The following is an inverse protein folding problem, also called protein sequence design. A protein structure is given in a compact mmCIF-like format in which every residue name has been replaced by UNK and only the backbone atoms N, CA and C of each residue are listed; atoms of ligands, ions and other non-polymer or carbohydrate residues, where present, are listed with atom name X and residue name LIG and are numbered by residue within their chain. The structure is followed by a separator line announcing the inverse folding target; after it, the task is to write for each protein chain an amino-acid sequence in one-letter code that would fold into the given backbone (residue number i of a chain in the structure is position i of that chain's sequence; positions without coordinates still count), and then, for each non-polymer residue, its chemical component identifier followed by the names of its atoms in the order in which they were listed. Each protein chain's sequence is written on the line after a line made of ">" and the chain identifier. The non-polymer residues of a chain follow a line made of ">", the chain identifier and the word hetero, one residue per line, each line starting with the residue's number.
data_IF_387837322845
#
_entry.id   IF_387837322845
#
_cell.length_a   1.000
_cell.length_b   1.000
_cell.length_c   1.000
_cell.angle_alpha   90.00
_cell.angle_beta   90.00
_cell.angle_gamma   90.00
#
_symmetry.space_group_name_H-M   'P 1'
#
loop_
_entity.id
_entity.type
_entity.pdbx_description
1 polymer ?
#
# COMPACT_ATOMS: atom_id res chain seq x y z
N UNK A 1 -3.01 14.89 -20.21
CA UNK A 1 -1.79 15.25 -19.78
C UNK A 1 -0.45 14.28 -20.14
N UNK A 2 0.68 14.67 -21.01
CA UNK A 2 1.61 13.86 -21.40
C UNK A 2 2.66 13.63 -19.95
N UNK A 3 3.04 12.80 -19.68
CA UNK A 3 3.92 12.65 -18.38
C UNK A 3 5.53 12.29 -18.80
N UNK A 4 6.53 12.56 -18.99
CA UNK A 4 7.44 11.74 -19.99
C UNK A 4 7.91 10.80 -19.05
N UNK A 5 7.61 10.12 -17.52
CA UNK A 5 8.50 9.33 -16.89
C UNK A 5 7.40 9.47 -15.64
N UNK A 6 7.63 7.84 -14.33
CA UNK A 6 7.59 8.06 -13.22
C UNK A 6 7.91 9.48 -12.37
N UNK A 7 8.99 9.66 -12.48
CA UNK A 7 9.29 10.50 -11.52
C UNK A 7 8.66 11.82 -11.87
N UNK A 8 8.47 12.49 -13.15
CA UNK A 8 7.58 13.84 -13.69
C UNK A 8 6.33 13.70 -12.89
N UNK A 9 6.06 12.11 -13.05
CA UNK A 9 4.08 11.67 -12.22
C UNK A 9 4.18 12.39 -11.14
N UNK A 10 4.97 11.53 -10.10
CA UNK A 10 5.15 12.01 -8.69
C UNK A 10 5.42 13.56 -8.36
N UNK A 11 6.20 14.09 -9.14
CA UNK A 11 6.51 15.80 -8.91
C UNK A 11 5.43 16.29 -9.51
N UNK A 12 4.56 16.09 -10.41
CA UNK A 12 3.40 16.70 -10.63
C UNK A 12 2.06 16.62 -9.96
N UNK A 13 2.12 15.60 -9.52
CA UNK A 13 0.74 15.65 -8.39
C UNK A 13 1.24 16.06 -6.92
N UNK A 14 2.56 16.03 -6.54
CA UNK A 14 2.89 15.84 -5.26
C UNK A 14 4.44 16.76 -4.95
N UNK A 15 4.32 17.98 -5.65
CA UNK A 15 5.47 19.02 -6.16
C UNK A 15 6.14 19.02 -4.73
N UNK A 16 6.12 19.00 -3.26
CA UNK A 16 6.36 19.45 -2.01
C UNK A 16 6.65 18.36 -1.56
N UNK A 17 6.26 16.87 -1.88
CA UNK A 17 6.02 15.86 -0.97
C UNK A 17 7.09 15.70 0.52
N UNK A 18 8.31 15.99 0.18
CA UNK A 18 9.39 15.76 1.08
C UNK A 18 9.75 16.74 2.04
N UNK A 19 8.90 17.80 2.24
CA UNK A 19 8.70 19.03 2.83
C UNK A 19 7.84 18.64 3.87
N UNK A 20 6.61 17.99 3.58
CA UNK A 20 4.97 18.04 4.13
C UNK A 20 5.79 17.77 5.79
N UNK A 21 4.78 18.50 6.53
CA UNK A 21 4.90 18.81 7.96
C UNK A 21 3.46 17.72 8.58
N UNK A 22 3.75 15.88 8.22
CA UNK A 22 3.15 15.26 8.28
C UNK A 22 2.18 15.12 9.55
N UNK A 23 1.92 15.89 10.34
CA UNK A 23 1.28 15.75 11.77
C UNK A 23 0.32 17.30 11.48
N UNK A 24 0.28 17.98 10.33
CA UNK A 24 -0.64 18.76 10.28
C UNK A 24 -1.76 18.50 9.80
N UNK A 25 -3.36 19.04 9.79
CA UNK A 25 -4.35 18.83 8.79
C UNK A 25 -4.41 19.16 7.77
N UNK A 26 -3.23 20.92 7.39
CA UNK A 26 -3.23 21.05 5.82
C UNK A 26 -2.51 19.89 5.48
N UNK A 27 -1.73 19.09 6.01
CA UNK A 27 -0.90 18.10 5.11
C UNK A 27 -1.58 16.72 5.04
N UNK A 28 -2.26 16.41 5.72
CA UNK A 28 -3.48 15.44 5.55
C UNK A 28 -4.50 15.90 4.10
N UNK A 29 -4.86 17.23 4.01
CA UNK A 29 -6.14 17.84 3.62
C UNK A 29 -5.59 17.63 2.09
N UNK A 30 -3.89 18.27 2.33
CA UNK A 30 -3.70 18.25 0.42
C UNK A 30 -3.14 16.69 -0.08
N UNK A 31 -2.65 15.44 1.15
CA UNK A 31 -2.85 14.36 0.77
C UNK A 31 -3.85 13.83 0.57
N UNK A 32 -5.18 14.30 0.72
CA UNK A 32 -6.38 13.67 0.07
C UNK A 32 -6.43 14.14 -1.04
N UNK A 33 -6.43 15.36 -1.44
CA UNK A 33 -6.75 15.77 -2.59
C UNK A 33 -5.95 15.38 -3.99
N UNK A 34 -5.12 14.43 -3.26
CA UNK A 34 -3.90 13.99 -4.66
C UNK A 34 -4.03 12.55 -4.50
N UNK A 35 -4.16 12.27 -6.05
CA UNK A 35 -4.16 10.87 -6.64
C UNK A 35 -3.39 10.13 -7.97
N UNK A 36 -3.28 8.99 -7.97
CA UNK A 36 -2.17 8.39 -8.83
C UNK A 36 -3.07 7.26 -9.32
N UNK A 37 -3.89 7.30 -10.47
CA UNK A 37 -4.50 6.03 -11.02
C UNK A 37 -3.67 5.06 -12.10
N UNK A 38 -3.11 4.01 -11.91
CA UNK A 38 -2.54 3.38 -13.00
C UNK A 38 -3.61 1.88 -13.49
N UNK A 39 -3.18 1.47 -14.84
CA UNK A 39 -3.66 0.53 -15.52
C UNK A 39 -3.39 -1.13 -14.35
N UNK A 40 -2.34 -1.18 -13.70
CA UNK A 40 -1.97 -2.45 -13.11
C UNK A 40 -1.50 -2.18 -11.89
N UNK A 41 -1.86 -3.10 -10.77
CA UNK A 41 -1.33 -3.01 -9.98
C UNK A 41 0.30 -2.93 -9.69
N UNK A 42 0.59 -3.61 -10.51
CA UNK A 42 2.42 -3.76 -10.18
C UNK A 42 2.78 -2.30 -10.49
N UNK A 43 2.24 -1.60 -11.36
CA UNK A 43 2.32 -0.11 -11.72
C UNK A 43 2.27 0.78 -9.81
N UNK A 44 1.15 0.23 -9.62
CA UNK A 44 0.56 1.01 -8.56
C UNK A 44 1.62 0.72 -7.06
N UNK A 45 1.97 -0.41 -6.61
CA UNK A 45 2.92 -1.17 -6.08
C UNK A 45 4.18 -0.43 -6.26
N UNK A 46 4.98 -0.43 -7.52
CA UNK A 46 6.15 0.83 -7.76
C UNK A 46 6.28 2.08 -7.68
N UNK A 47 4.77 2.84 -8.18
CA UNK A 47 4.92 4.20 -7.67
C UNK A 47 4.70 4.35 -6.34
N UNK A 48 4.11 3.76 -5.28
CA UNK A 48 3.74 3.50 -3.93
C UNK A 48 5.03 3.31 -3.25
N UNK A 49 5.83 2.82 -3.46
CA UNK A 49 7.14 2.40 -3.31
C UNK A 49 8.35 3.80 -3.37
N UNK A 50 8.29 4.32 -4.82
CA UNK A 50 8.47 5.56 -5.03
C UNK A 50 8.12 6.58 -4.24
N UNK A 51 6.96 6.93 -4.05
CA UNK A 51 5.91 7.63 -2.96
C UNK A 51 6.64 7.77 -1.94
N UNK A 52 6.72 6.70 -1.77
CA UNK A 52 7.29 6.60 0.36
C UNK A 52 8.78 6.70 0.59
N UNK A 53 9.57 6.36 -0.54
CA UNK A 53 11.15 7.28 -0.86
C UNK A 53 10.91 8.59 -0.64
N UNK A 54 9.56 8.94 -1.58
CA UNK A 54 10.47 10.49 -0.87
C UNK A 54 9.37 11.53 -0.02
N UNK A 55 8.40 10.46 0.46
CA UNK A 55 7.86 11.01 1.86
C UNK A 55 8.71 11.10 3.24
N UNK A 56 8.21 12.15 3.81
CA UNK A 56 8.91 12.99 5.37
C UNK A 56 9.48 11.85 6.08
N UNK A 57 10.67 11.94 6.35
CA UNK A 57 11.13 10.62 7.46
C UNK A 57 12.56 9.99 6.23
N UNK A 58 13.20 9.10 7.32
CA UNK A 58 14.35 9.00 6.76
C UNK A 58 14.18 7.30 6.19
N UNK A 59 14.58 6.29 6.20
CA UNK A 59 14.61 4.49 5.85
C UNK A 59 14.33 4.66 7.42
N UNK A 60 14.92 4.88 8.54
CA UNK A 60 14.67 4.25 9.78
C UNK A 60 13.68 4.39 9.97
N UNK A 61 12.30 5.56 9.47
CA UNK A 61 11.43 5.69 9.73
C UNK A 61 9.85 4.26 9.46
N UNK A 62 10.72 3.49 7.96
CA UNK A 62 9.81 3.27 7.41
C UNK A 62 9.72 1.57 7.92
N UNK A 63 8.57 1.44 8.42
CA UNK A 63 7.96 -0.35 9.26
C UNK A 63 7.54 -1.14 7.63
N UNK A 64 8.22 -2.32 7.96
CA UNK A 64 7.82 -3.45 7.30
C UNK A 64 6.65 -4.37 7.81
N UNK A 65 5.94 -4.82 7.55
CA UNK A 65 4.75 -5.81 7.59
C UNK A 65 5.19 -6.86 6.41
N UNK A 66 4.69 -8.04 6.75
CA UNK A 66 4.99 -9.45 6.21
C UNK A 66 3.84 -10.43 6.20
N UNK A 67 3.56 -10.55 5.16
CA UNK A 67 2.34 -11.72 5.42
C UNK A 67 2.76 -12.93 5.93
N UNK A 68 1.83 -13.57 6.13
CA UNK A 68 1.69 -14.92 7.29
C UNK A 68 0.94 -15.90 5.99
N UNK A 69 1.24 -16.07 5.02
CA UNK A 69 0.11 -16.85 3.86
C UNK A 69 0.34 -18.23 4.11
N UNK A 70 -0.43 -18.85 4.06
CA UNK A 70 -0.26 -20.56 4.00
C UNK A 70 -1.58 -21.16 2.94
N UNK A 71 -0.71 -22.14 2.14
CA UNK A 71 -2.05 -23.20 1.60
C UNK A 71 -2.58 -23.56 2.82
N UNK A 72 -4.27 -23.56 2.35
CA UNK A 72 -5.30 -24.64 2.67
C UNK A 72 -5.43 -25.48 1.93
N UNK A 73 -5.99 -26.85 2.37
CA UNK A 73 -6.22 -28.04 1.42
C UNK A 73 -7.42 -28.36 2.33
N UNK A 74 -8.60 -28.42 1.34
CA UNK A 74 -9.94 -28.76 1.63
C UNK A 74 -9.82 -30.26 1.47
N UNK A 75 -10.62 -31.00 2.89
CA UNK A 75 -10.92 -32.33 2.82
C UNK A 75 -11.38 -33.26 1.29
N UNK A 76 -10.32 -33.99 1.01
CA UNK A 76 -10.49 -34.67 0.00
C UNK A 76 -10.01 -34.67 -1.10
N UNK A 77 -8.90 -33.73 -0.89
CA UNK A 77 -7.83 -32.81 -1.83
C UNK A 77 -6.46 -33.17 -1.91
N UNK A 78 -5.97 -33.86 -3.23
CA UNK A 78 -4.56 -34.20 -2.29
C UNK A 78 -3.64 -32.88 -2.16
N UNK A 79 -3.18 -33.87 -1.15
CA UNK A 79 -1.83 -32.84 0.00
C UNK A 79 -0.96 -32.74 -0.78
N UNK A 80 -0.61 -33.28 -2.23
CA UNK A 80 0.77 -32.98 -2.84
C UNK A 80 0.38 -31.82 -3.91
N UNK A 81 -0.94 -31.27 -4.28
CA UNK A 81 -1.48 -29.99 -4.77
C UNK A 81 -1.07 -28.81 -4.04
N UNK A 82 -0.89 -29.22 -2.98
CA UNK A 82 -0.56 -27.99 -2.07
C UNK A 82 1.08 -27.90 -1.76
N UNK A 83 1.27 -28.81 -2.45
CA UNK A 83 3.20 -28.65 -2.36
C UNK A 83 3.23 -27.61 -3.76
N UNK A 84 2.88 -27.70 -4.44
CA UNK A 84 2.85 -27.01 -6.15
C UNK A 84 3.03 -25.06 -5.71
N UNK A 85 2.77 -24.73 -4.90
CA UNK A 85 2.04 -23.52 -4.21
C UNK A 85 3.37 -23.09 -3.36
N UNK A 86 4.80 -23.03 -4.14
CA UNK A 86 6.00 -22.25 -2.94
C UNK A 86 5.40 -20.74 -2.42
N UNK A 87 5.80 -20.71 -1.16
CA UNK A 87 6.22 -19.36 -0.11
C UNK A 87 6.47 -18.46 -1.56
N UNK A 88 7.22 -18.36 -2.42
CA UNK A 88 7.89 -17.66 -3.42
C UNK A 88 6.79 -17.02 -4.52
N UNK A 89 5.79 -18.03 -4.76
CA UNK A 89 4.80 -17.79 -5.42
C UNK A 89 3.95 -16.99 -4.98
N UNK A 90 3.45 -17.76 -3.56
CA UNK A 90 2.59 -16.82 -2.71
C UNK A 90 2.73 -15.53 -2.32
N UNK A 91 4.02 -14.70 -1.89
CA UNK A 91 4.69 -13.84 -1.94
C UNK A 91 4.63 -12.63 -3.43
N UNK A 92 4.47 -13.56 -4.41
CA UNK A 92 4.29 -12.46 -5.61
C UNK A 92 2.50 -12.15 -6.12
N UNK A 93 2.30 -12.60 -5.29
CA UNK A 93 0.40 -12.63 -5.63
C UNK A 93 0.52 -10.60 -5.22
N UNK A 94 -0.10 -10.08 -6.61
CA UNK A 94 -0.57 -9.18 -6.20
C UNK A 94 -1.82 -8.45 -7.14
N UNK A 95 -2.76 -9.46 -6.80
CA UNK A 95 -4.44 -9.59 -7.32
C UNK A 95 -5.38 -8.36 -6.62
N UNK A 96 -6.18 -8.24 -7.15
CA UNK A 96 -7.44 -7.03 -6.90
C UNK A 96 -8.15 -7.57 -5.54
N UNK A 97 -7.89 -6.96 -4.55
CA UNK A 97 -8.39 -7.25 -3.45
C UNK A 97 -7.91 -7.97 -2.20
N UNK A 98 -6.18 -9.06 -2.84
CA UNK A 98 -5.25 -9.70 -2.13
C UNK A 98 -4.43 -8.39 -1.42
N UNK A 99 -4.18 -8.22 -0.34
CA UNK A 99 -2.83 -7.36 0.41
C UNK A 99 -1.70 -7.93 -0.43
N UNK A 100 -0.39 -6.81 -0.30
CA UNK A 100 0.69 -7.79 -0.87
C UNK A 100 1.24 -8.17 0.19
N UNK A 101 2.33 -8.96 0.08
CA UNK A 101 3.21 -9.68 1.33
C UNK A 101 3.98 -9.38 1.90
N UNK A 102 4.72 -7.81 1.43
CA UNK A 102 5.10 -7.04 1.79
C UNK A 102 4.84 -5.60 2.07
N UNK A 103 4.14 -5.35 2.79
CA UNK A 103 3.80 -3.33 3.03
C UNK A 103 5.00 -2.68 3.91
N UNK A 104 5.23 -1.70 3.27
CA UNK A 104 5.92 -0.98 3.56
C UNK A 104 5.15 0.46 4.13
N UNK A 105 5.43 0.78 5.58
CA UNK A 105 4.79 2.24 5.92
C UNK A 105 5.52 3.38 6.94
N UNK A 106 5.35 4.24 6.23
CA UNK A 106 5.95 5.39 7.15
C UNK A 106 4.88 5.78 8.29
N UNK A 107 4.74 6.91 9.53
CA UNK A 107 3.78 7.65 9.86
C UNK A 107 3.36 8.79 9.04
N UNK A 108 2.45 8.86 9.43
CA UNK A 108 1.44 10.29 8.45
C UNK A 108 1.28 9.72 7.01
N UNK A 109 1.69 8.70 6.43
CA UNK A 109 1.20 8.18 5.30
C UNK A 109 -0.20 7.96 5.00
N UNK A 110 -0.48 7.99 3.49
CA UNK A 110 -2.24 7.76 3.50
C UNK A 110 -2.17 6.02 3.02
N UNK A 111 -3.43 5.76 3.26
CA UNK A 111 -3.26 4.15 3.15
C UNK A 111 -5.18 4.25 2.62
N UNK A 112 -5.01 2.86 1.78
CA UNK A 112 -6.70 2.00 1.82
C UNK A 112 -7.24 1.10 2.32
N UNK A 113 -7.87 0.76 2.65
CA UNK A 113 -8.82 0.04 3.38
C UNK A 113 -9.05 -1.01 2.18
N UNK A 114 -8.63 -2.33 2.08
CA UNK A 114 -9.05 -3.26 1.09
C UNK A 114 -10.55 -3.90 1.81
N UNK A 115 -10.45 -4.16 2.52
CA UNK A 115 -11.89 -4.91 3.31
C UNK A 115 -12.35 -4.03 4.55
N UNK A 116 -13.89 -4.72 4.80
CA UNK A 116 -15.38 -4.31 5.28
C UNK A 116 -14.84 -4.19 6.62
N UNK A 117 -13.82 -3.42 7.26
CA UNK A 117 -13.55 -3.59 8.65
C UNK A 117 -14.82 -3.35 9.50
N UNK A 118 -15.66 -2.57 9.47
CA UNK A 118 -16.42 -1.59 10.41
C UNK A 118 -17.80 -0.79 8.93
N UNK A 119 -18.53 -1.91 8.57
CA UNK A 119 -19.61 -1.45 7.57
C UNK A 119 -20.56 -0.10 8.24
N UNK A 120 -20.90 -0.59 9.83
CA UNK A 120 -21.78 0.18 10.08
C UNK A 120 -20.89 1.70 10.66
N UNK A 121 -19.52 1.95 10.90
CA UNK A 121 -19.14 3.28 10.77
C UNK A 121 -18.34 3.61 9.34
N UNK A 122 -18.53 3.27 8.64
CA UNK A 122 -18.06 3.36 7.21
C UNK A 122 -16.65 3.06 6.85
N UNK A 123 -16.20 2.07 7.74
CA UNK A 123 -15.18 1.46 7.32
C UNK A 123 -15.29 0.42 6.31
N UNK A 124 -14.99 0.57 5.03
CA UNK A 124 -15.38 -0.11 4.27
C UNK A 124 -13.99 -0.40 3.10
N UNK A 125 -14.18 -1.18 2.24
CA UNK A 125 -13.64 -1.73 1.31
C UNK A 125 -13.57 0.22 0.42
N UNK A 126 -12.13 0.98 0.50
CA UNK A 126 -11.95 1.91 -0.35
C UNK A 126 -11.28 3.04 0.58
N UNK A 127 -12.01 3.20 1.90
CA UNK A 127 -11.77 3.61 2.68
C UNK A 127 -10.51 4.32 2.88
N UNK A 128 -10.24 5.74 2.79
CA UNK A 128 -8.85 6.25 2.69
C UNK A 128 -8.74 6.75 4.49
N UNK A 129 -7.47 6.17 4.64
CA UNK A 129 -6.82 6.57 5.98
C UNK A 129 -5.43 7.55 5.72
N UNK A 130 -5.21 7.84 7.31
CA UNK A 130 -4.37 8.20 7.24
C UNK A 130 -3.19 7.25 9.05
N UNK A 131 -2.04 7.11 8.31
CA UNK A 131 -1.06 6.13 9.52
C UNK A 131 -0.67 6.91 10.21
N UNK A 132 -1.13 6.82 11.99
CA UNK A 132 -0.93 7.83 12.99
C UNK A 132 0.16 7.36 14.27
N UNK A 133 -0.14 5.70 14.04
CA UNK A 133 1.18 5.36 14.88
C UNK A 133 1.50 3.72 14.01
N UNK A 134 2.81 3.54 14.36
CA UNK A 134 3.14 2.17 13.91
C UNK A 134 3.50 1.16 15.09
N UNK A 135 2.57 0.06 15.13
CA UNK A 135 2.96 -0.72 16.59
C UNK A 135 4.17 -1.17 16.74
N UNK A 136 4.57 -1.95 17.75
CA UNK A 136 6.19 -2.85 17.55
C UNK A 136 5.76 -3.78 17.19
#
# INVERSE_FOLDING_TARGET
>A
MHVPSQESLINTVYPSLSELQIQTQEAHDYLRECTILTGQNDDVLMLNNKILEKFPGGEEDIKTYHSADKVSVEAGVNREDAAMYSLEFLNSLNCASIPVSKLALKKGCPLMILHNLSPSEGICNGTQAVVMDLGQ
#
